data_IF_632170528774
#
_entry.id   IF_632170528774
#
_cell.length_a   1.000
_cell.length_b   1.000
_cell.length_c   1.000
_cell.angle_alpha   90.00
_cell.angle_beta   90.00
_cell.angle_gamma   90.00
#
_symmetry.space_group_name_H-M   'P 1'
#
loop_
_entity.id
_entity.type
_entity.pdbx_description
1 polymer ?
#
# COMPACT_ATOMS: atom_id res chain seq x y z
N UNK A 1 -17.14 -91.99 -1.30
CA UNK A 1 -16.56 -93.50 -1.69
C UNK A 1 -18.41 -94.58 -1.54
N UNK A 2 -19.16 -94.00 -2.06
CA UNK A 2 -20.44 -95.48 -2.75
C UNK A 2 -20.00 -96.00 -3.29
N UNK A 3 -20.45 -97.67 -2.83
CA UNK A 3 -19.59 -98.65 -3.73
C UNK A 3 -20.54 -98.77 -5.09
N UNK A 4 -19.98 -98.23 -6.30
CA UNK A 4 -20.18 -97.92 -7.94
C UNK A 4 -21.21 -99.58 -7.89
N UNK A 5 -22.19 -99.91 -8.08
CA UNK A 5 -22.68 -100.44 -8.26
C UNK A 5 -22.97 -101.09 -9.85
N UNK A 6 -22.13 -101.80 -10.27
CA UNK A 6 -21.78 -101.73 -11.73
C UNK A 6 -23.34 -102.49 -12.70
N UNK A 7 -23.89 -101.83 -12.91
CA UNK A 7 -25.00 -101.90 -13.75
C UNK A 7 -25.50 -103.13 -14.63
N UNK A 8 -25.37 -104.38 -14.24
CA UNK A 8 -25.51 -105.25 -15.50
C UNK A 8 -27.01 -105.56 -15.18
N UNK A 9 -27.06 -105.60 -16.72
CA UNK A 9 -28.35 -105.58 -17.47
C UNK A 9 -29.23 -107.10 -17.20
N UNK A 10 -28.47 -108.20 -17.03
CA UNK A 10 -29.41 -109.28 -16.19
C UNK A 10 -27.95 -110.02 -14.69
N UNK A 11 -28.84 -109.96 -14.00
CA UNK A 11 -27.54 -110.30 -12.33
C UNK A 11 -27.09 -111.57 -12.66
N UNK A 12 -25.99 -111.36 -12.56
CA UNK A 12 -25.30 -112.40 -12.53
C UNK A 12 -25.45 -113.56 -11.57
N UNK A 13 -25.97 -113.55 -10.35
CA UNK A 13 -26.62 -114.65 -9.90
C UNK A 13 -27.97 -115.24 -10.60
N UNK A 14 -28.47 -114.73 -11.90
CA UNK A 14 -29.52 -115.28 -12.37
C UNK A 14 -29.14 -116.08 -13.49
N UNK A 15 -27.81 -115.73 -14.22
CA UNK A 15 -27.26 -116.54 -15.47
C UNK A 15 -26.53 -117.78 -14.30
N UNK A 16 -25.70 -117.25 -13.51
CA UNK A 16 -25.19 -118.75 -13.08
C UNK A 16 -26.35 -119.78 -12.35
N UNK A 17 -27.43 -119.30 -11.92
CA UNK A 17 -29.01 -120.10 -11.66
C UNK A 17 -29.19 -120.79 -12.99
N UNK A 18 -29.08 -120.20 -14.34
CA UNK A 18 -29.46 -121.04 -15.39
C UNK A 18 -28.68 -121.57 -15.78
N UNK A 19 -27.00 -121.67 -16.07
CA UNK A 19 -26.15 -122.54 -16.19
C UNK A 19 -26.06 -123.46 -15.47
N UNK A 20 -26.00 -123.06 -14.18
CA UNK A 20 -26.45 -124.90 -13.34
C UNK A 20 -27.41 -125.75 -13.08
N UNK A 21 -28.68 -124.58 -13.81
CA UNK A 21 -29.73 -125.60 -14.22
C UNK A 21 -30.02 -126.35 -15.06
N UNK A 22 -29.28 -126.01 -16.80
CA UNK A 22 -28.89 -126.66 -17.49
C UNK A 22 -27.72 -127.74 -17.22
N UNK A 23 -26.81 -127.66 -16.26
CA UNK A 23 -26.04 -128.80 -16.17
C UNK A 23 -26.40 -129.70 -15.49
N UNK A 24 -27.53 -129.20 -14.64
CA UNK A 24 -28.58 -130.32 -14.14
C UNK A 24 -29.30 -131.11 -14.78
N UNK A 25 -29.98 -130.63 -15.77
CA UNK A 25 -30.88 -131.08 -16.59
C UNK A 25 -30.38 -131.92 -17.43
N UNK A 26 -28.85 -131.67 -18.01
CA UNK A 26 -27.52 -132.27 -18.75
C UNK A 26 -27.88 -133.70 -18.28
N UNK A 27 -27.38 -133.93 -17.08
CA UNK A 27 -27.03 -134.74 -15.92
C UNK A 27 -27.96 -135.79 -15.82
N UNK A 28 -29.58 -135.56 -15.76
CA UNK A 28 -30.38 -135.94 -15.63
C UNK A 28 -31.17 -136.45 -17.37
N UNK A 29 -30.19 -136.00 -18.22
CA UNK A 29 -30.62 -136.63 -19.66
C UNK A 29 -31.81 -135.96 -20.11
N UNK A 30 -32.31 -134.77 -19.74
CA UNK A 30 -33.44 -133.86 -20.38
C UNK A 30 -33.09 -133.28 -21.28
N UNK A 31 -33.96 -133.63 -22.77
CA UNK A 31 -34.09 -132.36 -23.78
C UNK A 31 -34.11 -131.15 -23.46
N UNK A 32 -34.93 -130.56 -22.97
CA UNK A 32 -34.68 -129.33 -22.44
C UNK A 32 -33.31 -128.84 -21.76
N UNK A 33 -32.22 -129.13 -21.69
CA UNK A 33 -31.17 -128.93 -21.66
C UNK A 33 -30.34 -128.39 -22.49
N UNK A 34 -30.45 -129.17 -23.19
CA UNK A 34 -29.67 -128.88 -24.90
C UNK A 34 -30.54 -127.17 -25.46
N UNK A 35 -32.00 -127.52 -25.01
CA UNK A 35 -32.89 -125.98 -25.40
C UNK A 35 -32.04 -125.22 -24.36
N UNK A 36 -31.68 -125.52 -23.08
CA UNK A 36 -31.30 -124.12 -22.49
C UNK A 36 -30.14 -123.83 -22.42
N UNK A 37 -29.04 -124.35 -23.33
CA UNK A 37 -28.31 -124.12 -23.58
C UNK A 37 -27.51 -123.24 -24.73
N UNK A 38 -28.65 -123.70 -25.57
CA UNK A 38 -28.81 -123.19 -27.04
C UNK A 38 -29.17 -121.60 -26.62
N UNK A 39 -29.88 -121.29 -26.17
CA UNK A 39 -30.70 -120.10 -25.50
C UNK A 39 -29.45 -119.11 -24.39
N UNK A 40 -28.56 -119.55 -24.19
CA UNK A 40 -27.88 -118.85 -23.22
C UNK A 40 -26.37 -119.19 -24.15
N UNK A 41 -25.92 -119.28 -24.74
CA UNK A 41 -24.91 -119.68 -25.89
C UNK A 41 -25.28 -118.50 -27.19
N UNK A 42 -26.64 -118.07 -27.69
CA UNK A 42 -27.43 -117.35 -28.54
C UNK A 42 -27.19 -115.92 -27.56
N UNK A 43 -27.75 -115.69 -26.36
CA UNK A 43 -27.51 -114.44 -25.92
C UNK A 43 -26.18 -114.30 -25.01
N UNK A 44 -25.40 -115.52 -24.43
CA UNK A 44 -23.97 -114.84 -24.29
C UNK A 44 -23.20 -113.57 -25.10
N UNK A 45 -22.80 -113.65 -26.08
CA UNK A 45 -22.45 -112.59 -26.88
C UNK A 45 -23.30 -111.11 -26.76
N UNK A 46 -24.35 -111.01 -26.85
CA UNK A 46 -24.96 -109.89 -26.62
C UNK A 46 -25.02 -109.70 -24.96
N UNK A 47 -24.98 -110.07 -24.22
CA UNK A 47 -24.64 -110.20 -22.64
C UNK A 47 -23.74 -109.56 -22.61
N UNK A 48 -22.45 -109.89 -23.39
CA UNK A 48 -20.70 -109.42 -23.31
C UNK A 48 -20.63 -107.66 -23.82
N UNK A 49 -21.41 -107.44 -25.11
CA UNK A 49 -21.68 -106.45 -25.92
C UNK A 49 -22.47 -105.45 -25.08
N UNK A 50 -23.61 -105.72 -24.26
CA UNK A 50 -23.70 -104.75 -23.49
C UNK A 50 -22.96 -104.79 -22.19
N UNK A 51 -22.39 -105.79 -21.72
CA UNK A 51 -21.54 -105.53 -20.86
C UNK A 51 -20.16 -104.63 -21.21
N UNK A 52 -19.51 -104.35 -22.33
CA UNK A 52 -19.02 -103.39 -23.31
C UNK A 52 -19.54 -102.39 -23.03
N UNK A 53 -20.53 -102.11 -23.23
CA UNK A 53 -20.99 -100.41 -23.99
C UNK A 53 -21.52 -100.03 -22.90
N UNK A 54 -21.96 -100.32 -22.09
CA UNK A 54 -22.12 -100.17 -20.54
C UNK A 54 -20.98 -99.57 -19.60
N UNK A 55 -20.00 -100.46 -20.00
CA UNK A 55 -18.34 -99.62 -19.65
C UNK A 55 -17.86 -98.54 -20.45
N UNK A 56 -18.19 -98.66 -21.48
CA UNK A 56 -17.46 -97.54 -22.68
C UNK A 56 -17.99 -96.74 -22.20
N UNK A 57 -19.64 -96.24 -22.14
CA UNK A 57 -20.31 -95.32 -21.19
C UNK A 57 -19.76 -95.01 -19.98
N UNK A 58 -20.00 -95.56 -18.85
CA UNK A 58 -19.27 -95.31 -17.49
C UNK A 58 -17.71 -94.60 -17.87
N UNK A 59 -17.12 -95.21 -18.66
CA UNK A 59 -15.93 -94.50 -18.75
C UNK A 59 -15.84 -93.02 -19.63
N UNK A 60 -16.89 -93.02 -20.47
CA UNK A 60 -16.70 -92.16 -21.23
C UNK A 60 -17.38 -90.43 -20.32
N UNK A 61 -18.23 -91.31 -19.73
CA UNK A 61 -19.11 -89.79 -18.52
C UNK A 61 -18.17 -89.73 -17.40
N UNK A 62 -18.06 -90.85 -17.09
CA UNK A 62 -16.31 -90.42 -16.12
C UNK A 62 -15.36 -89.44 -16.05
N UNK A 63 -15.06 -89.72 -17.64
CA UNK A 63 -13.84 -88.80 -18.06
C UNK A 63 -14.58 -87.03 -18.22
N UNK A 64 -15.45 -87.22 -18.58
CA UNK A 64 -16.57 -85.97 -19.10
C UNK A 64 -16.63 -85.35 -17.58
N UNK A 65 -16.98 -86.06 -16.76
CA UNK A 65 -17.57 -85.22 -15.20
C UNK A 65 -15.80 -84.87 -14.80
N UNK A 66 -14.90 -85.87 -14.61
CA UNK A 66 -13.55 -85.44 -14.23
C UNK A 66 -12.63 -84.39 -15.28
N UNK A 67 -12.82 -84.34 -16.32
CA UNK A 67 -12.43 -82.85 -17.32
C UNK A 67 -13.25 -81.83 -16.71
N UNK A 68 -14.32 -82.09 -16.88
CA UNK A 68 -15.51 -80.49 -16.05
C UNK A 68 -14.61 -79.89 -14.66
N UNK A 69 -14.61 -80.99 -13.71
CA UNK A 69 -14.23 -81.25 -12.29
C UNK A 69 -13.03 -79.80 -12.79
N UNK A 70 -12.02 -80.48 -13.58
CA UNK A 70 -10.77 -80.04 -13.66
C UNK A 70 -10.49 -78.63 -14.25
N UNK A 71 -11.84 -78.17 -15.50
CA UNK A 71 -11.85 -76.96 -15.85
C UNK A 71 -12.88 -75.95 -14.54
N UNK A 72 -13.79 -76.91 -14.00
CA UNK A 72 -14.03 -75.65 -12.82
C UNK A 72 -13.00 -75.54 -11.58
N UNK A 73 -12.42 -76.34 -11.49
CA UNK A 73 -11.06 -75.92 -10.30
C UNK A 73 -10.64 -75.13 -10.84
N UNK A 74 -9.97 -75.37 -12.11
CA UNK A 74 -8.83 -74.22 -13.29
C UNK A 74 -9.66 -72.96 -12.97
N UNK A 75 -10.74 -72.61 -13.39
CA UNK A 75 -11.84 -71.34 -13.44
C UNK A 75 -11.79 -70.85 -11.86
N UNK A 76 -12.14 -71.85 -10.55
CA UNK A 76 -12.07 -71.03 -9.39
C UNK A 76 -10.86 -70.61 -9.14
N UNK A 77 -9.65 -71.35 -9.00
CA UNK A 77 -8.47 -71.06 -8.37
C UNK A 77 -8.02 -69.70 -9.29
N UNK A 78 -8.16 -69.32 -10.53
CA UNK A 78 -7.84 -68.03 -11.10
C UNK A 78 -8.68 -67.19 -10.85
N UNK A 79 -10.10 -67.65 -10.11
CA UNK A 79 -11.00 -66.68 -9.73
C UNK A 79 -10.40 -66.33 -8.11
N UNK A 80 -10.34 -67.24 -7.62
CA UNK A 80 -9.60 -66.54 -6.21
C UNK A 80 -8.40 -65.82 -6.41
N UNK A 81 -7.81 -65.93 -7.17
CA UNK A 81 -6.18 -65.66 -7.73
C UNK A 81 -6.62 -63.50 -8.01
N UNK A 82 -7.88 -63.78 -9.29
CA UNK A 82 -8.19 -62.07 -9.27
C UNK A 82 -8.67 -61.63 -7.64
N UNK A 83 -9.47 -62.47 -7.20
CA UNK A 83 -10.04 -61.26 -6.17
C UNK A 83 -9.36 -61.16 -5.21
N UNK A 84 -8.13 -62.22 -4.82
CA UNK A 84 -6.94 -61.48 -3.71
C UNK A 84 -5.90 -60.62 -4.40
N UNK A 85 -5.79 -60.30 -5.70
CA UNK A 85 -5.20 -59.41 -6.73
C UNK A 85 -5.86 -57.79 -6.84
N UNK A 86 -7.45 -58.14 -6.66
CA UNK A 86 -8.10 -57.07 -6.07
C UNK A 86 -8.30 -56.80 -4.72
N UNK A 87 -7.82 -57.33 -3.90
CA UNK A 87 -8.35 -57.05 -2.74
C UNK A 87 -7.26 -56.36 -2.69
N UNK A 88 -5.87 -57.05 -2.28
CA UNK A 88 -4.35 -56.33 -2.32
C UNK A 88 -4.19 -54.81 -3.51
N UNK A 89 -5.18 -54.50 -4.00
CA UNK A 89 -4.93 -53.59 -4.87
C UNK A 89 -5.83 -52.87 -4.54
N UNK A 90 -7.25 -52.82 -3.79
CA UNK A 90 -7.79 -51.80 -3.14
C UNK A 90 -7.47 -51.47 -1.54
N UNK A 91 -6.54 -52.30 -1.45
CA UNK A 91 -5.68 -51.88 0.30
C UNK A 91 -4.69 -51.07 0.22
N UNK A 92 -4.08 -51.16 -1.01
CA UNK A 92 -2.97 -50.13 -1.51
C UNK A 92 -3.57 -48.68 -2.03
N UNK A 93 -4.52 -48.79 -2.87
CA UNK A 93 -5.34 -47.71 -3.16
C UNK A 93 -5.89 -46.92 -1.56
N UNK A 94 -6.71 -47.78 -1.03
CA UNK A 94 -6.96 -46.97 0.47
C UNK A 94 -5.71 -46.30 1.42
N UNK A 95 -4.87 -47.32 0.87
CA UNK A 95 -3.71 -46.17 1.73
C UNK A 95 -2.98 -44.64 1.14
N UNK A 96 -2.99 -45.30 -0.16
CA UNK A 96 -2.43 -44.01 -0.91
C UNK A 96 -3.59 -42.68 -0.52
N UNK A 97 -4.99 -43.40 -0.70
CA UNK A 97 -5.99 -41.76 -0.13
C UNK A 97 -5.88 -41.82 1.06
N UNK A 98 -5.54 -42.31 2.34
CA UNK A 98 -5.41 -41.96 3.66
C UNK A 98 -4.05 -40.97 3.86
N UNK A 99 -2.54 -41.20 3.02
CA UNK A 99 -1.78 -40.65 2.93
C UNK A 99 -2.07 -39.16 2.12
N UNK A 100 -2.88 -39.10 1.05
CA UNK A 100 -2.89 -37.63 0.34
C UNK A 100 -3.96 -36.73 0.94
N UNK A 101 -5.26 -37.74 1.83
CA UNK A 101 -5.84 -36.88 3.01
C UNK A 101 -5.29 -36.24 3.91
N UNK A 102 -4.42 -37.10 4.65
CA UNK A 102 -3.17 -36.42 5.75
C UNK A 102 -2.36 -35.11 5.12
N UNK A 103 -1.88 -35.05 3.79
CA UNK A 103 -1.03 -34.49 2.93
C UNK A 103 -2.26 -32.69 2.81
N UNK A 104 -3.31 -33.34 2.64
CA UNK A 104 -4.41 -32.11 2.15
C UNK A 104 -4.63 -31.27 3.43
N UNK A 105 -4.99 -32.42 5.14
CA UNK A 105 -4.63 -31.62 6.40
C UNK A 105 -3.95 -30.66 6.31
N UNK A 106 -2.44 -31.20 6.31
CA UNK A 106 -0.96 -30.53 6.32
C UNK A 106 -1.01 -29.50 5.33
N UNK A 107 -1.30 -29.19 4.51
CA UNK A 107 -1.44 -28.47 3.60
C UNK A 107 -2.85 -27.23 4.13
N UNK A 108 -3.86 -27.40 4.74
CA UNK A 108 -5.16 -26.67 5.29
C UNK A 108 -4.78 -25.73 6.01
N UNK A 109 -3.58 -26.64 6.90
CA UNK A 109 -3.17 -26.12 8.10
C UNK A 109 -2.02 -24.96 7.71
N UNK A 110 -1.05 -25.27 7.08
CA UNK A 110 0.24 -24.09 6.42
C UNK A 110 -0.42 -22.88 5.57
N UNK A 111 -1.67 -23.58 4.70
CA UNK A 111 -2.62 -22.33 3.98
C UNK A 111 -3.03 -21.15 5.32
N UNK A 112 -3.70 -21.81 6.34
CA UNK A 112 -4.06 -20.89 7.50
C UNK A 112 -2.98 -20.22 8.05
N UNK A 113 -1.84 -21.06 8.47
CA UNK A 113 -1.13 -20.48 8.99
C UNK A 113 -0.40 -19.07 7.97
N UNK A 114 -0.45 -19.37 6.76
CA UNK A 114 -0.38 -18.35 5.83
C UNK A 114 -0.67 -17.22 5.78
N UNK A 115 -2.43 -17.00 5.81
CA UNK A 115 -2.96 -15.97 5.82
C UNK A 115 -2.84 -15.80 7.22
N UNK A 116 -2.72 -16.07 8.28
CA UNK A 116 -3.06 -15.51 9.31
C UNK A 116 -1.90 -14.42 9.53
N UNK A 117 -0.85 -15.06 9.15
CA UNK A 117 0.50 -14.33 9.20
C UNK A 117 0.37 -12.75 7.84
N UNK A 118 -0.49 -13.03 7.16
CA UNK A 118 0.07 -11.84 6.14
C UNK A 118 -1.05 -11.07 6.70
N UNK A 119 -2.53 -11.43 7.35
CA UNK A 119 -3.28 -10.65 8.10
C UNK A 119 -2.49 -9.40 8.91
N UNK A 120 -1.50 -9.81 9.82
CA UNK A 120 -0.75 -9.13 10.63
C UNK A 120 0.11 -8.56 9.85
N UNK A 121 1.09 -9.06 8.76
CA UNK A 121 1.56 -7.81 8.46
C UNK A 121 1.18 -6.76 7.56
N UNK A 122 -0.24 -7.18 7.07
CA UNK A 122 -1.04 -6.06 6.53
C UNK A 122 -1.67 -4.85 7.85
N UNK A 123 -2.34 -5.48 8.20
CA UNK A 123 -2.61 -4.74 9.75
C UNK A 123 -0.95 -3.59 10.21
N UNK A 124 -0.20 -4.35 10.73
CA UNK A 124 1.45 -3.48 10.95
C UNK A 124 1.94 -2.66 9.75
N UNK A 125 1.52 -2.95 8.55
CA UNK A 125 1.95 -1.95 7.51
C UNK A 125 1.05 -0.65 7.43
N UNK A 126 -0.27 -0.84 7.88
CA UNK A 126 -1.30 0.13 7.48
C UNK A 126 -1.43 1.05 8.69
N UNK A 127 -0.98 0.08 10.24
CA UNK A 127 -0.37 1.11 11.14
C UNK A 127 0.60 2.10 10.98
N UNK A 128 1.88 1.54 10.86
CA UNK A 128 3.12 1.91 10.10
C UNK A 128 2.72 3.25 9.26
N UNK A 129 1.60 2.99 8.28
CA UNK A 129 1.94 3.81 7.19
C UNK A 129 0.73 4.97 7.51
N UNK A 130 -0.36 4.72 8.81
CA UNK A 130 -0.79 5.83 9.68
C UNK A 130 0.12 6.41 10.39
N UNK A 131 0.82 5.89 11.42
CA UNK A 131 1.98 6.26 12.00
C UNK A 131 3.00 7.77 10.95
N UNK A 132 3.10 7.20 9.95
CA UNK A 132 4.44 7.93 9.19
C UNK A 132 3.26 9.13 8.46
N UNK A 133 2.16 9.07 8.21
CA UNK A 133 1.28 10.24 7.68
C UNK A 133 1.42 11.31 8.43
N UNK A 134 0.44 10.78 9.86
CA UNK A 134 0.39 11.53 11.28
C UNK A 134 1.73 12.31 11.83
N UNK A 135 3.18 11.57 11.55
CA UNK A 135 4.37 12.17 11.61
C UNK A 135 4.60 13.65 10.34
N UNK A 136 4.30 12.95 9.33
CA UNK A 136 4.26 14.09 8.17
C UNK A 136 3.51 15.23 8.47
N UNK A 137 2.70 14.86 8.15
CA UNK A 137 1.12 16.28 8.73
C UNK A 137 1.66 16.94 9.95
N UNK A 138 2.08 16.36 11.10
CA UNK A 138 2.53 16.67 12.19
C UNK A 138 3.75 17.86 11.87
N UNK A 139 4.65 17.58 10.92
CA UNK A 139 5.90 17.92 10.78
C UNK A 139 5.49 18.89 9.68
N UNK A 140 5.04 18.88 9.04
CA UNK A 140 4.63 20.16 7.83
C UNK A 140 3.77 20.95 8.43
N UNK A 141 2.75 20.72 9.69
CA UNK A 141 2.31 21.66 9.89
C UNK A 141 3.46 22.63 11.16
N UNK A 142 4.02 22.47 11.49
CA UNK A 142 5.58 22.74 12.78
C UNK A 142 6.56 23.97 11.44
N UNK A 143 6.50 23.17 10.48
CA UNK A 143 6.89 24.16 9.50
C UNK A 143 6.15 25.69 9.04
N UNK A 144 4.80 25.23 8.71
CA UNK A 144 4.34 26.42 8.70
C UNK A 144 3.58 27.23 9.40
N UNK A 145 3.79 26.80 11.18
CA UNK A 145 4.07 27.50 11.89
C UNK A 145 5.18 28.28 12.21
N UNK A 146 6.15 27.65 11.72
CA UNK A 146 7.68 27.90 12.18
C UNK A 146 7.43 29.15 11.34
N UNK A 147 7.10 29.45 9.98
CA UNK A 147 7.57 29.76 8.63
C UNK A 147 6.52 31.42 9.39
N UNK A 148 5.56 31.36 9.40
CA UNK A 148 4.10 31.91 9.73
C UNK A 148 4.96 33.17 10.74
N UNK A 149 5.22 32.27 12.16
CA UNK A 149 5.78 32.91 13.35
C UNK A 149 7.12 33.75 12.95
N UNK A 150 8.03 33.55 12.03
CA UNK A 150 8.93 34.27 11.19
C UNK A 150 9.01 35.12 10.63
N UNK A 151 7.66 35.20 9.74
CA UNK A 151 6.83 36.48 8.25
C UNK A 151 6.27 37.40 9.34
N UNK A 152 5.61 37.01 10.87
CA UNK A 152 5.02 37.79 11.41
C UNK A 152 6.10 38.98 12.48
N UNK A 153 7.29 38.26 12.73
CA UNK A 153 8.46 38.93 13.89
C UNK A 153 9.06 39.92 12.13
N UNK A 154 9.21 39.18 11.34
CA UNK A 154 9.55 40.61 10.54
C UNK A 154 8.68 41.03 9.86
N UNK A 155 7.61 41.49 9.88
CA UNK A 155 6.47 42.55 9.84
C UNK A 155 7.04 43.06 11.26
N UNK A 156 6.30 42.78 12.19
CA UNK A 156 6.79 43.54 13.38
C UNK A 156 8.52 44.41 13.39
N UNK A 157 9.26 43.91 13.04
CA UNK A 157 10.51 44.50 13.19
C UNK A 157 10.86 45.63 12.33
N UNK A 158 9.64 45.32 10.93
CA UNK A 158 9.77 46.04 10.14
C UNK A 158 9.06 47.62 10.11
N UNK A 159 7.53 46.79 11.15
CA UNK A 159 7.16 48.53 11.56
C UNK A 159 7.87 49.43 12.27
N UNK A 160 8.42 48.76 13.39
CA UNK A 160 9.17 49.65 14.67
C UNK A 160 10.21 50.18 13.49
N UNK A 161 10.81 49.75 13.03
CA UNK A 161 11.99 50.15 11.98
C UNK A 161 11.18 51.76 10.94
N UNK A 162 9.98 51.25 10.47
CA UNK A 162 9.30 52.43 9.90
C UNK A 162 8.74 53.74 10.94
N UNK A 163 8.32 53.49 11.89
CA UNK A 163 7.86 54.05 12.67
C UNK A 163 9.09 54.99 13.44
N UNK A 164 10.09 54.38 13.87
CA UNK A 164 11.34 55.04 14.23
C UNK A 164 12.01 55.82 13.10
N UNK A 165 11.97 55.48 11.83
CA UNK A 165 12.18 56.41 10.68
C UNK A 165 11.65 57.60 10.77
N UNK A 166 9.96 57.36 10.51
CA UNK A 166 9.18 58.20 10.63
C UNK A 166 9.37 59.54 11.67
N UNK A 167 9.23 58.73 13.45
CA UNK A 167 9.83 59.90 14.36
C UNK A 167 10.72 60.58 13.93
N UNK A 168 11.84 59.89 13.25
CA UNK A 168 13.09 60.73 13.38
C UNK A 168 13.27 62.09 12.06
N UNK A 169 12.39 61.83 11.12
CA UNK A 169 11.94 62.50 10.14
C UNK A 169 11.22 63.95 10.27
N UNK A 170 10.11 63.42 11.44
CA UNK A 170 9.35 64.65 11.99
C UNK A 170 9.96 65.40 13.16
N UNK A 171 11.08 64.54 13.70
CA UNK A 171 11.93 65.22 14.81
C UNK A 171 13.04 66.36 13.69
N UNK A 172 13.67 65.80 12.30
CA UNK A 172 14.59 66.58 11.65
C UNK A 172 13.72 67.88 10.64
N UNK A 173 12.56 67.16 10.53
CA UNK A 173 11.21 68.61 9.56
C UNK A 173 10.85 69.86 11.05
N UNK A 174 11.07 69.19 12.29
CA UNK A 174 10.86 70.02 13.19
C UNK A 174 11.76 71.12 13.74
N UNK A 175 13.17 70.82 13.69
CA UNK A 175 14.36 71.23 14.25
C UNK A 175 14.50 72.05 13.01
N UNK A 176 14.66 71.75 11.65
CA UNK A 176 14.55 73.00 10.34
C UNK A 176 13.32 73.67 10.08
N UNK A 177 12.39 73.75 10.58
CA UNK A 177 11.02 74.43 10.56
C UNK A 177 11.70 75.39 11.81
N UNK A 178 12.15 75.44 12.91
CA UNK A 178 12.51 76.13 13.70
C UNK A 178 13.45 76.48 13.15
N UNK A 179 14.87 76.42 13.06
CA UNK A 179 16.09 76.87 12.96
C UNK A 179 15.55 77.77 11.44
N UNK A 180 14.45 77.45 10.35
CA UNK A 180 13.88 78.24 9.87
C UNK A 180 13.41 79.49 9.85
N UNK A 181 12.55 79.82 11.45
CA UNK A 181 11.46 80.58 12.21
C UNK A 181 12.64 81.52 12.57
N UNK A 182 13.73 80.53 13.73
CA UNK A 182 15.12 81.74 14.09
C UNK A 182 15.69 82.59 13.57
N UNK A 183 15.86 81.95 12.00
CA UNK A 183 16.85 82.87 10.78
C UNK A 183 16.10 83.94 10.55
N UNK A 184 14.30 84.01 10.29
CA UNK A 184 13.32 84.60 9.88
C UNK A 184 13.56 86.13 10.65
N UNK A 185 13.05 85.28 12.46
CA UNK A 185 13.19 86.55 13.53
C UNK A 185 14.87 87.51 13.24
N UNK A 186 15.83 86.60 13.09
CA UNK A 186 17.43 87.11 12.62
C UNK A 186 17.27 88.41 11.93
N UNK A 187 16.64 88.13 10.54
CA UNK A 187 16.81 88.76 9.60
C UNK A 187 15.32 89.84 10.07
N UNK A 188 14.27 89.40 10.18
CA UNK A 188 13.66 90.82 11.08
C UNK A 188 14.04 91.87 11.73
N UNK A 189 15.25 91.76 12.48
CA UNK A 189 15.83 92.30 13.54
C UNK A 189 16.73 92.70 13.17
N UNK A 190 18.07 92.39 11.99
CA UNK A 190 18.40 93.18 11.32
C UNK A 190 18.26 94.29 10.40
N UNK A 191 16.74 93.64 9.13
CA UNK A 191 16.11 94.64 8.95
C UNK A 191 15.83 95.92 10.23
N UNK A 192 15.28 95.53 11.28
CA UNK A 192 14.87 96.86 12.26
C UNK A 192 15.71 97.70 12.28
N UNK A 193 17.21 97.12 13.33
CA UNK A 193 18.45 97.82 12.85
C UNK A 193 18.58 98.38 11.95
N UNK A 194 19.26 98.16 10.66
CA UNK A 194 19.59 98.77 9.61
C UNK A 194 18.06 100.10 9.38
N UNK A 195 17.15 99.88 9.34
CA UNK A 195 16.08 100.26 9.25
C UNK A 195 16.12 101.89 10.39
N UNK A 196 16.71 101.44 11.61
CA UNK A 196 16.56 102.34 12.75
C UNK A 196 18.12 103.31 12.21
N UNK A 197 19.35 102.26 11.91
CA UNK A 197 20.68 103.24 11.47
C UNK A 197 20.31 104.08 10.19
N UNK A 198 19.69 103.69 9.90
CA UNK A 198 19.18 104.44 8.40
C UNK A 198 18.66 105.52 9.14
N UNK A 199 17.28 105.85 9.76
CA UNK A 199 17.09 106.85 10.69
C UNK A 199 17.66 108.12 10.99
N UNK A 200 18.71 107.20 12.12
CA UNK A 200 19.25 108.37 13.19
C UNK A 200 20.47 108.72 12.33
N UNK A 201 20.70 108.25 10.91
CA UNK A 201 22.00 108.96 9.55
C UNK A 201 21.35 110.14 9.41
N UNK A 202 20.09 109.23 8.67
CA UNK A 202 18.95 110.50 8.24
C UNK A 202 18.78 111.59 8.92
N UNK A 203 18.77 111.77 10.51
CA UNK A 203 18.57 112.64 11.59
C UNK A 203 20.18 113.69 12.11
N UNK A 204 21.16 112.53 11.55
CA UNK A 204 22.46 113.19 11.62
C UNK A 204 22.97 114.12 10.75
N UNK A 205 22.50 113.94 9.31
CA UNK A 205 22.22 114.31 8.28
C UNK A 205 21.59 115.68 7.64
N UNK A 206 20.09 115.50 8.61
CA UNK A 206 19.37 116.67 8.87
C UNK A 206 19.86 117.73 9.83
N UNK A 207 20.17 117.47 11.13
CA UNK A 207 20.98 118.54 12.17
C UNK A 207 22.08 118.69 11.55
N UNK A 208 23.37 118.19 11.05
CA UNK A 208 24.35 118.70 10.22
C UNK A 208 23.88 120.08 9.06
N UNK A 209 22.87 119.56 8.76
CA UNK A 209 21.88 120.69 7.69
C UNK A 209 21.79 121.73 8.38
N UNK A 210 20.85 121.40 8.96
CA UNK A 210 20.09 122.38 9.87
C UNK A 210 21.88 123.30 10.93
N UNK A 211 22.40 122.97 11.08
CA UNK A 211 23.82 123.58 11.65
C UNK A 211 24.40 124.09 10.74
N UNK A 212 24.54 123.54 9.26
CA UNK A 212 24.84 124.50 7.88
C UNK A 212 23.89 125.74 8.07
N UNK A 213 22.92 125.41 7.62
CA UNK A 213 21.90 126.32 7.37
C UNK A 213 21.84 127.87 8.14
N UNK A 214 21.83 127.19 9.35
CA UNK A 214 22.07 128.26 10.62
C UNK A 214 23.66 129.23 10.38
N UNK A 215 24.77 128.91 9.94
CA UNK A 215 25.76 129.28 9.75
C UNK A 215 25.84 130.23 8.37
N UNK A 216 25.41 129.73 8.00
CA UNK A 216 25.22 130.36 6.58
C UNK A 216 23.99 131.54 6.12
N UNK A 217 23.08 131.61 7.41
CA UNK A 217 22.36 132.47 8.05
C UNK A 217 23.30 133.67 8.65
N UNK A 218 23.70 132.79 9.45
CA UNK A 218 24.96 134.00 10.29
C UNK A 218 25.48 134.78 9.76
N UNK A 219 26.49 134.03 8.80
CA UNK A 219 27.03 134.40 7.90
C UNK A 219 26.88 135.56 6.47
N UNK A 220 25.50 135.16 6.16
CA UNK A 220 24.55 135.92 4.99
C UNK A 220 23.99 137.04 5.95
N UNK A 221 23.71 137.04 7.59
CA UNK A 221 23.85 138.41 8.50
C UNK A 221 24.95 139.22 8.90
N UNK A 222 26.10 138.39 9.05
CA UNK A 222 27.04 139.43 9.64
C UNK A 222 27.67 140.01 7.69
N UNK A 223 27.16 139.64 5.98
CA UNK A 223 27.31 140.24 4.70
C UNK A 223 26.63 141.13 5.19
N UNK A 224 24.94 141.05 5.24
CA UNK A 224 23.98 142.07 5.36
C UNK A 224 24.86 143.58 6.33
N UNK A 225 25.03 143.06 7.04
CA UNK A 225 25.63 144.13 8.27
C UNK A 225 26.65 144.34 7.76
N UNK A 226 27.58 144.17 6.86
CA UNK A 226 29.00 145.01 6.66
C UNK A 226 28.71 145.14 5.06
N UNK A 227 27.60 144.69 4.60
CA UNK A 227 26.86 145.41 3.46
C UNK A 227 25.96 146.76 3.63
N UNK A 228 25.48 146.83 4.96
CA UNK A 228 25.05 148.13 5.46
C UNK A 228 25.82 148.58 5.95
N UNK A 229 26.75 148.87 6.53
CA UNK A 229 28.07 149.65 6.79
C UNK A 229 28.82 150.57 5.94
N UNK A 230 28.73 149.61 4.71
CA UNK A 230 29.35 150.25 3.26
C UNK A 230 28.16 151.41 2.68
N UNK A 231 27.19 151.29 2.80
CA UNK A 231 25.96 151.88 2.90
C UNK A 231 25.49 153.16 3.33
N UNK A 232 26.37 153.40 4.75
CA UNK A 232 25.91 153.90 5.86
C UNK A 232 26.41 155.58 6.39
N UNK A 233 27.55 155.32 5.37
CA UNK A 233 29.13 156.06 5.33
C UNK A 233 29.98 155.76 6.11
N UNK A 234 31.40 156.35 5.76
CA UNK A 234 31.59 157.60 5.79
C UNK A 234 32.82 158.04 6.98
N UNK A 235 33.91 158.50 6.35
CA UNK A 235 35.05 159.05 7.14
C UNK A 235 34.83 159.78 8.42
N UNK A 236 35.22 159.39 9.54
CA UNK A 236 37.17 160.02 9.37
C UNK A 236 37.71 159.73 10.74
N UNK A 237 38.94 160.14 10.65
CA UNK A 237 40.30 159.69 11.54
C UNK A 237 40.43 159.57 12.80
N UNK A 238 41.51 158.90 12.79
CA UNK A 238 42.55 158.93 13.71
C UNK A 238 42.31 158.97 15.28
N UNK A 239 43.20 158.23 16.16
CA UNK A 239 44.21 158.00 17.42
C UNK A 239 43.41 158.38 18.50
N UNK A 240 44.14 157.42 19.72
CA UNK A 240 45.34 157.29 20.39
C UNK A 240 44.98 156.30 21.76
N UNK A 241 45.38 155.33 22.28
CA UNK A 241 46.61 154.52 22.32
C UNK A 241 46.63 153.84 23.62
N UNK A 242 47.86 152.60 23.57
CA UNK A 242 48.00 151.92 24.65
C UNK A 242 48.55 150.32 24.85
N UNK A 243 49.85 150.25 24.59
CA UNK A 243 50.34 149.21 24.66
C UNK A 243 50.46 147.96 23.32
#
# INVERSE_FOLDING_TARGET
>A
MEKERAIQCVPVEMLERLKALAERLWADNNPSSVHLSSVLEEFEPDIKALGQIVKEYETEYSGRVSSKEGEFSKKEARLKEKVQSLTDRVAALEGERVAELRKIGELKGALKDGEAKLGLVQSSSMELESELNLKYVAKMQELYDRVNKKEMSMLTDWEEKNRSLESRQQAMEGDHSERMRQLKFKEKALEEDAKARKAELIRTFDRIREDLDARERAIAARERALAYWDKAGGSPEAKKEGQ
#
